data_IF_559119942309
#
_entry.id   IF_559119942309
#
_cell.length_a   1.000
_cell.length_b   1.000
_cell.length_c   1.000
_cell.angle_alpha   90.00
_cell.angle_beta   90.00
_cell.angle_gamma   90.00
#
_symmetry.space_group_name_H-M   'P 1'
#
loop_
_entity.id
_entity.type
_entity.pdbx_description
1 polymer ?
#
# COMPACT_ATOMS: atom_id res chain seq x y z
N UNK A 1 -3.18 17.83 -13.16
CA UNK A 1 -4.90 17.89 -12.79
C UNK A 1 -5.34 16.72 -12.15
N UNK A 2 -5.63 17.43 -11.01
CA UNK A 2 -5.82 15.59 -9.89
C UNK A 2 -7.05 14.87 -10.70
N UNK A 3 -7.47 13.93 -10.44
CA UNK A 3 -8.55 12.78 -11.20
C UNK A 3 -9.60 13.39 -10.21
N UNK A 4 -11.16 13.76 -10.61
CA UNK A 4 -11.82 13.80 -9.89
C UNK A 4 -12.96 12.84 -9.68
N UNK A 5 -13.48 12.12 -8.87
CA UNK A 5 -14.32 11.07 -8.61
C UNK A 5 -15.58 12.20 -8.41
N UNK A 6 -16.45 11.61 -9.45
CA UNK A 6 -17.61 12.49 -9.53
C UNK A 6 -18.91 11.61 -9.02
N UNK A 7 -19.28 10.32 -9.27
CA UNK A 7 -19.85 9.18 -9.14
C UNK A 7 -19.46 8.05 -8.01
N UNK A 8 -20.52 6.92 -7.34
CA UNK A 8 -19.54 5.69 -7.29
C UNK A 8 -19.21 5.06 -7.93
N UNK A 9 -18.14 4.09 -8.55
CA UNK A 9 -17.27 3.22 -8.98
C UNK A 9 -16.02 3.23 -8.70
N UNK A 10 -15.64 2.52 -10.16
CA UNK A 10 -13.87 2.03 -9.82
C UNK A 10 -13.24 2.38 -10.70
N UNK A 11 -12.16 2.86 -9.82
CA UNK A 11 -11.24 3.62 -11.14
C UNK A 11 -9.41 3.56 -11.06
N UNK A 12 -9.51 4.00 -11.85
CA UNK A 12 -7.91 4.03 -12.40
C UNK A 12 -6.91 4.77 -12.06
N UNK A 13 -6.89 5.90 -10.84
CA UNK A 13 -6.39 6.77 -10.66
C UNK A 13 -4.99 6.58 -9.86
N UNK A 14 -3.72 7.54 -10.01
CA UNK A 14 -2.62 7.79 -9.16
C UNK A 14 -2.81 7.10 -7.64
N UNK A 15 -1.30 6.63 -7.00
CA UNK A 15 -1.81 6.92 -5.69
C UNK A 15 -1.47 7.77 -5.05
N UNK A 16 -0.91 9.31 -6.12
CA UNK A 16 -0.64 10.83 -5.50
C UNK A 16 -2.50 11.02 -5.09
N UNK A 17 -3.09 10.74 -6.11
CA UNK A 17 -4.58 11.33 -6.80
C UNK A 17 -5.49 10.38 -5.37
N UNK A 18 -5.17 9.31 -5.21
CA UNK A 18 -6.05 8.67 -4.13
C UNK A 18 -5.90 9.31 -2.63
N UNK A 19 -4.40 9.01 -2.24
CA UNK A 19 -4.15 10.19 -1.10
C UNK A 19 -4.59 11.48 -1.07
N UNK A 20 -4.41 12.12 -2.26
CA UNK A 20 -5.19 13.71 -2.20
C UNK A 20 -6.37 13.81 -2.20
N UNK A 21 -7.41 12.59 -1.93
CA UNK A 21 -8.88 12.41 -1.71
C UNK A 21 -9.19 13.40 -2.95
N UNK A 22 -10.08 11.98 -3.93
CA UNK A 22 -10.23 12.54 -5.18
C UNK A 22 -11.60 13.19 -5.34
N UNK A 23 -12.29 12.59 -4.06
CA UNK A 23 -13.90 12.52 -4.18
C UNK A 23 -14.49 14.11 -3.97
N UNK A 24 -15.64 14.44 -4.04
CA UNK A 24 -16.14 15.83 -4.04
C UNK A 24 -15.92 16.47 -2.58
N UNK A 25 -16.55 15.58 -1.57
CA UNK A 25 -16.66 16.16 -0.19
C UNK A 25 -15.47 15.30 0.32
N UNK A 26 -14.92 15.46 1.54
CA UNK A 26 -14.20 14.74 2.40
C UNK A 26 -14.63 13.42 2.39
N UNK A 27 -13.71 12.80 1.98
CA UNK A 27 -14.30 11.54 2.03
C UNK A 27 -13.06 9.84 2.93
N UNK A 28 -14.29 8.73 3.67
CA UNK A 28 -13.20 8.16 4.29
C UNK A 28 -12.72 7.24 4.02
N UNK A 29 -11.07 7.20 3.75
CA UNK A 29 -10.59 6.09 3.92
C UNK A 29 -10.05 5.09 4.92
N UNK A 30 -9.83 3.44 4.74
CA UNK A 30 -9.33 2.78 6.27
C UNK A 30 -8.24 3.24 7.22
N UNK A 31 -7.64 4.40 6.37
CA UNK A 31 -6.66 4.98 7.49
C UNK A 31 -7.26 6.05 8.41
N UNK A 32 -8.09 6.74 7.75
CA UNK A 32 -8.78 7.53 8.38
C UNK A 32 -9.64 7.20 9.39
N UNK A 33 -10.42 6.00 9.22
CA UNK A 33 -11.53 5.47 9.95
C UNK A 33 -10.79 4.72 11.25
N UNK A 34 -9.69 4.45 10.85
CA UNK A 34 -8.22 3.42 12.08
C UNK A 34 -8.45 4.83 13.22
N UNK A 35 -8.14 6.14 12.24
CA UNK A 35 -7.45 7.09 13.16
C UNK A 35 -9.20 7.49 14.11
N UNK A 36 -10.44 7.68 13.45
CA UNK A 36 -11.44 8.22 13.99
C UNK A 36 -12.06 7.28 15.05
N UNK A 37 -11.69 5.59 15.20
CA UNK A 37 -12.19 4.70 16.11
C UNK A 37 -11.45 4.42 17.18
N UNK A 38 -9.94 4.84 16.78
CA UNK A 38 -9.06 5.18 17.59
C UNK A 38 -8.49 6.45 18.34
N UNK A 39 -8.89 7.14 18.04
CA UNK A 39 -8.53 8.55 18.29
C UNK A 39 -9.59 9.55 18.68
N UNK A 40 -9.74 10.58 18.09
CA UNK A 40 -11.06 11.32 18.00
C UNK A 40 -11.04 12.05 16.19
N UNK A 41 -12.64 12.64 16.15
CA UNK A 41 -12.95 13.36 15.31
C UNK A 41 -11.38 14.81 14.60
N UNK A 42 -11.18 14.97 15.42
CA UNK A 42 -10.05 16.08 15.77
C UNK A 42 -8.56 15.58 15.09
N UNK A 43 -8.13 14.18 15.55
CA UNK A 43 -7.58 13.56 15.29
C UNK A 43 -7.71 13.03 13.44
N UNK A 44 -8.81 12.86 13.44
CA UNK A 44 -9.07 11.91 11.79
C UNK A 44 -8.58 13.45 10.65
N UNK A 45 -9.23 14.45 11.47
CA UNK A 45 -9.58 15.71 10.64
C UNK A 45 -8.10 16.32 10.34
N UNK A 46 -7.00 16.44 10.89
CA UNK A 46 -5.74 16.55 10.78
C UNK A 46 -4.78 15.82 9.91
N UNK A 47 -5.68 14.45 9.91
CA UNK A 47 -4.67 13.68 8.72
C UNK A 47 -5.80 13.48 7.25
N UNK A 48 -6.88 14.60 7.93
CA UNK A 48 -7.29 14.22 6.07
C UNK A 48 -6.89 15.46 5.20
N UNK A 49 -6.74 15.30 4.01
CA UNK A 49 -6.09 16.48 2.68
C UNK A 49 -6.99 17.55 2.82
N UNK A 50 -8.23 17.39 2.86
CA UNK A 50 -9.29 18.49 2.28
C UNK A 50 -9.93 18.86 3.58
N UNK A 51 -9.48 18.27 5.04
CA UNK A 51 -9.58 18.75 6.31
C UNK A 51 -8.61 19.55 7.18
N UNK A 52 -7.45 19.50 6.31
CA UNK A 52 -6.31 20.04 7.32
C UNK A 52 -5.29 20.95 5.92
N UNK A 53 -5.63 22.11 6.25
CA UNK A 53 -4.95 23.35 5.23
C UNK A 53 -3.26 22.82 5.19
N UNK A 54 -2.95 22.95 6.10
CA UNK A 54 -1.17 22.12 6.43
C UNK A 54 -1.02 21.16 6.52
N UNK A 55 -2.02 19.95 5.83
CA UNK A 55 -1.62 18.33 5.45
C UNK A 55 -0.59 18.30 4.68
N UNK A 56 0.41 17.86 4.90
CA UNK A 56 1.73 17.17 4.21
C UNK A 56 1.56 15.72 4.45
N UNK A 57 1.93 14.87 3.07
CA UNK A 57 1.59 13.47 3.09
C UNK A 57 2.94 12.89 3.03
N UNK A 58 2.96 12.61 4.16
CA UNK A 58 4.13 12.00 4.68
C UNK A 58 4.05 10.66 3.78
N UNK A 59 4.71 11.01 2.57
CA UNK A 59 5.29 9.58 1.89
C UNK A 59 6.37 9.15 2.89
N UNK A 60 5.83 8.02 3.27
CA UNK A 60 7.26 7.10 4.29
C UNK A 60 8.18 7.04 3.92
N UNK A 61 9.19 7.69 4.07
CA UNK A 61 10.73 7.66 3.31
C UNK A 61 11.63 6.52 3.19
N UNK A 62 10.25 5.88 4.00
CA UNK A 62 11.06 4.12 4.90
C UNK A 62 10.06 3.46 4.11
N UNK A 63 10.81 2.93 2.56
CA UNK A 63 11.16 2.02 1.74
C UNK A 63 11.30 0.99 2.83
N UNK A 64 10.02 0.34 3.42
CA UNK A 64 10.39 -1.06 4.07
C UNK A 64 10.09 -1.82 3.46
N UNK A 65 11.15 -3.15 3.39
CA UNK A 65 10.67 -4.01 2.59
C UNK A 65 9.54 -4.72 2.27
N UNK A 66 8.67 -4.04 3.18
CA UNK A 66 7.23 -4.39 2.79
C UNK A 66 6.60 -4.06 1.36
N UNK A 67 6.94 -2.58 1.48
CA UNK A 67 6.60 -1.97 0.14
C UNK A 67 7.31 -2.51 -0.88
N UNK A 68 7.84 -2.68 -1.27
CA UNK A 68 9.01 -3.13 -2.09
C UNK A 68 8.63 -4.57 -2.38
N UNK A 69 8.18 -5.81 -1.57
CA UNK A 69 7.41 -6.65 -1.57
C UNK A 69 6.11 -6.35 -2.51
N UNK A 70 5.22 -5.62 -1.71
CA UNK A 70 3.72 -5.23 -2.27
C UNK A 70 3.75 -5.02 -4.06
N UNK A 71 5.40 -3.91 -4.56
CA UNK A 71 5.33 -3.61 -5.41
C UNK A 71 5.59 -4.56 -6.73
N UNK A 72 6.71 -5.20 -6.44
CA UNK A 72 6.95 -6.98 -6.89
C UNK A 72 6.08 -7.50 -7.42
N UNK A 73 4.96 -7.99 -6.26
CA UNK A 73 3.96 -9.08 -6.06
C UNK A 73 3.04 -8.16 -6.57
N UNK A 74 2.68 -6.89 -7.14
CA UNK A 74 1.51 -6.68 -7.90
C UNK A 74 1.56 -6.05 -9.11
N UNK A 75 3.31 -5.36 -9.56
CA UNK A 75 3.14 -5.16 -10.64
C UNK A 75 4.28 -5.76 -11.35
N UNK A 76 5.01 -6.37 -10.93
CA UNK A 76 5.95 -7.18 -11.17
C UNK A 76 6.85 -6.78 -11.85
N UNK A 77 7.29 -5.27 -11.37
CA UNK A 77 7.89 -3.92 -11.92
C UNK A 77 9.30 -4.40 -10.87
N UNK A 78 10.64 -5.36 -10.98
CA UNK A 78 11.68 -5.43 -10.73
C UNK A 78 12.72 -4.04 -11.25
N UNK A 79 12.23 -3.45 -12.66
CA UNK A 79 13.19 -2.13 -13.10
C UNK A 79 13.71 -1.01 -11.92
N UNK A 80 12.51 -0.88 -11.21
CA UNK A 80 13.08 -0.15 -10.03
C UNK A 80 13.86 -0.06 -9.03
N UNK A 81 14.20 -1.56 -8.73
CA UNK A 81 15.32 -1.53 -7.42
C UNK A 81 16.04 -1.95 -8.12
N UNK A 82 17.36 -1.18 -7.22
CA UNK A 82 19.01 -1.07 -7.34
C UNK A 82 19.44 -1.67 -6.12
N UNK A 83 20.26 -2.67 -6.46
CA UNK A 83 20.79 -3.51 -5.31
C UNK A 83 22.27 -2.51 -5.00
N UNK A 84 22.58 -2.30 -3.66
CA UNK A 84 23.68 -1.75 -3.48
C UNK A 84 24.54 -2.79 -2.19
N UNK A 85 25.79 -2.40 -3.08
CA UNK A 85 27.04 -3.79 -2.24
C UNK A 85 27.54 -2.96 -0.86
N UNK A 86 26.44 -3.43 0.09
CA UNK A 86 26.86 -3.10 1.25
C UNK A 86 26.34 -3.72 2.14
N UNK A 87 26.99 -3.97 3.39
CA UNK A 87 26.40 -4.90 4.55
C UNK A 87 24.95 -4.07 5.19
N UNK A 88 25.32 -2.94 5.49
CA UNK A 88 24.40 -1.80 5.82
C UNK A 88 24.42 -0.73 5.64
N UNK A 89 23.39 0.47 6.14
CA UNK A 89 23.01 1.55 5.35
C UNK A 89 24.58 2.47 6.78
N UNK A 90 25.17 1.85 7.08
CA UNK A 90 26.21 3.41 7.99
C UNK A 90 26.94 4.06 7.36
N UNK A 91 27.36 3.25 6.69
CA UNK A 91 28.75 3.61 5.76
C UNK A 91 28.15 5.07 5.25
N UNK A 92 29.27 6.27 4.74
CA UNK A 92 28.91 7.21 3.63
C UNK A 92 29.23 6.99 2.44
N UNK A 93 29.72 5.67 1.75
CA UNK A 93 29.36 5.37 0.13
C UNK A 93 27.82 4.72 0.40
N UNK A 94 27.26 3.95 1.13
CA UNK A 94 26.15 2.87 1.30
C UNK A 94 25.03 4.48 1.48
N UNK A 95 24.98 5.28 2.35
CA UNK A 95 24.46 6.36 2.03
C UNK A 95 24.29 7.41 1.30
N UNK A 96 25.29 7.73 0.07
CA UNK A 96 25.08 8.36 -0.94
C UNK A 96 24.49 7.59 -2.12
N UNK A 97 25.20 6.28 -2.26
CA UNK A 97 24.83 5.39 -3.05
C UNK A 97 22.99 5.32 -3.06
N UNK A 98 22.44 5.22 -2.07
CA UNK A 98 21.17 5.16 -1.53
C UNK A 98 20.51 6.47 -1.61
N UNK A 99 20.75 7.73 -1.94
CA UNK A 99 20.06 8.78 -2.07
C UNK A 99 20.31 9.34 -3.37
N UNK A 100 21.08 8.82 -4.07
CA UNK A 100 21.80 8.95 -5.89
C UNK A 100 20.43 7.88 -6.20
N UNK A 101 20.42 6.80 -5.83
CA UNK A 101 19.10 6.27 -6.35
C UNK A 101 18.03 6.60 -6.28
N UNK A 102 17.43 7.21 -5.09
CA UNK A 102 16.34 7.79 -4.58
C UNK A 102 16.31 8.92 -6.13
N UNK A 103 17.21 9.65 -5.47
CA UNK A 103 17.21 11.04 -6.83
C UNK A 103 16.71 10.43 -8.48
N UNK A 104 17.26 9.75 -8.48
CA UNK A 104 16.63 8.68 -9.78
C UNK A 104 15.17 7.94 -10.04
N UNK A 105 14.71 8.01 -8.38
CA UNK A 105 13.21 7.64 -9.03
C UNK A 105 13.31 5.75 -8.51
N UNK A 106 14.62 5.44 -8.19
CA UNK A 106 15.23 4.05 -7.75
C UNK A 106 14.62 3.62 -6.68
N UNK A 107 14.42 2.28 -5.98
CA UNK A 107 14.39 1.35 -4.73
C UNK A 107 15.52 0.59 -4.57
N UNK A 108 16.31 2.14 -3.48
CA UNK A 108 17.80 0.90 -3.23
C UNK A 108 17.58 0.02 -2.01
N UNK A 109 18.25 -1.50 -2.33
CA UNK A 109 17.80 -2.35 -1.52
C UNK A 109 19.55 -2.85 -0.96
N UNK A 110 19.65 -3.71 -0.26
CA UNK A 110 21.20 -4.01 0.01
C UNK A 110 20.97 -5.00 -0.30
N UNK A 111 21.83 -5.95 -0.68
CA UNK A 111 21.71 -7.13 -1.45
C UNK A 111 21.71 -8.27 -0.57
N UNK A 112 21.56 -8.49 0.57
CA UNK A 112 21.49 -9.74 1.78
C UNK A 112 19.63 -9.15 1.91
N UNK A 113 18.99 -7.83 1.32
CA UNK A 113 18.02 -7.68 2.03
C UNK A 113 17.30 -8.52 0.36
N UNK A 114 17.65 -8.02 -0.67
CA UNK A 114 17.02 -8.55 -1.81
C UNK A 114 16.80 -9.70 -2.30
N UNK A 115 18.13 -10.56 -1.74
CA UNK A 115 17.91 -12.08 -1.87
C UNK A 115 16.51 -12.85 -0.76
N UNK A 116 16.52 -12.62 0.51
CA UNK A 116 15.30 -12.26 1.05
C UNK A 116 14.06 -12.30 0.49
N UNK A 117 13.98 -10.96 0.26
CA UNK A 117 12.75 -10.52 -0.72
C UNK A 117 12.07 -11.09 -1.57
N UNK A 118 12.96 -11.67 -2.52
CA UNK A 118 12.65 -12.16 -3.85
C UNK A 118 12.16 -13.47 -3.25
N UNK A 119 12.90 -14.21 -2.01
CA UNK A 119 12.26 -15.38 -2.27
C UNK A 119 10.85 -15.47 -1.33
N UNK A 120 10.85 -14.56 -0.82
CA UNK A 120 9.47 -14.00 0.45
C UNK A 120 8.01 -13.74 -0.87
N UNK A 121 8.98 -12.80 -1.87
CA UNK A 121 7.50 -12.48 -3.42
C UNK A 121 7.45 -14.19 -4.05
N UNK A 122 8.05 -14.63 -4.19
CA UNK A 122 8.95 -15.99 -5.41
C UNK A 122 7.53 -17.13 -4.08
N UNK A 123 8.00 -16.84 -2.78
CA UNK A 123 6.96 -18.23 -2.11
C UNK A 123 5.00 -17.63 -2.51
N UNK A 124 5.24 -16.35 -1.96
CA UNK A 124 3.55 -16.00 -2.41
C UNK A 124 3.35 -16.12 -3.58
N UNK A 125 3.73 -15.47 -4.47
CA UNK A 125 3.22 -16.14 -5.67
C UNK A 125 3.00 -17.43 -6.38
N UNK A 126 4.10 -18.55 -5.45
CA UNK A 126 3.61 -20.26 -5.68
C UNK A 126 2.46 -20.29 -5.13
N UNK A 127 2.52 -20.06 -3.81
CA UNK A 127 1.18 -19.76 -2.92
C UNK A 127 -0.36 -19.53 -3.82
N UNK A 128 -0.37 -18.07 -4.13
CA UNK A 128 -1.31 -17.81 -4.95
C UNK A 128 -1.00 -18.76 -6.25
N UNK A 129 -0.20 -19.23 -7.18
CA UNK A 129 -0.48 -19.82 -8.32
C UNK A 129 -1.15 -21.38 -8.08
N UNK A 130 -1.20 -21.90 -6.59
CA UNK A 130 -1.35 -23.02 -6.33
C UNK A 130 -2.68 -22.96 -5.43
N UNK A 131 -3.03 -21.67 -5.20
CA UNK A 131 -4.47 -22.19 -4.95
C UNK A 131 -5.82 -21.91 -5.42
N UNK A 132 -6.92 -21.36 -4.73
CA UNK A 132 -8.05 -21.46 -5.61
C UNK A 132 -8.76 -20.50 -6.09
N UNK A 133 -7.71 -19.53 -6.48
CA UNK A 133 -7.36 -18.12 -7.06
C UNK A 133 -6.46 -18.14 -7.95
N UNK A 134 -6.09 -19.33 -8.51
CA UNK A 134 -4.49 -19.10 -9.47
C UNK A 134 -4.94 -18.93 -10.85
N UNK A 135 -6.32 -19.56 -10.84
CA UNK A 135 -6.72 -18.86 -12.20
C UNK A 135 -7.47 -17.31 -12.30
N UNK A 136 -7.77 -17.04 -10.96
CA UNK A 136 -8.25 -15.87 -11.26
C UNK A 136 -7.28 -14.32 -12.07
N UNK A 137 -8.41 -13.71 -12.76
CA UNK A 137 -7.10 -11.85 -13.06
C UNK A 137 -7.62 -11.26 -12.20
N UNK A 138 -6.34 -10.90 -11.95
CA UNK A 138 -6.84 -9.55 -10.84
C UNK A 138 -6.01 -7.94 -11.59
N UNK A 139 -6.76 -6.76 -11.22
CA UNK A 139 -6.27 -5.27 -11.59
C UNK A 139 -6.04 -5.15 -9.89
N UNK A 140 -4.51 -4.46 -10.28
CA UNK A 140 -3.93 -4.27 -9.02
C UNK A 140 -4.21 -2.80 -9.12
N UNK A 141 -4.47 -2.22 -7.34
CA UNK A 141 -4.45 -0.57 -7.11
C UNK A 141 -5.49 -0.03 -7.66
N UNK A 142 -6.92 -0.60 -8.15
CA UNK A 142 -7.74 -0.08 -8.18
C UNK A 142 -8.68 0.97 -7.13
N UNK A 143 -8.86 1.51 -7.55
CA UNK A 143 -9.61 3.11 -6.36
C UNK A 143 -11.18 2.80 -6.55
N UNK A 144 -11.82 2.17 -5.36
CA UNK A 144 -12.92 1.99 -4.92
C UNK A 144 -13.77 3.20 -4.30
N UNK A 145 -14.58 3.91 -5.06
CA UNK A 145 -14.81 5.13 -4.48
C UNK A 145 -16.92 5.07 -4.13
N UNK A 146 -17.67 5.17 -3.27
CA UNK A 146 -19.15 4.82 -2.95
C UNK A 146 -19.37 5.66 -1.54
N UNK A 147 -20.76 5.94 -1.55
CA UNK A 147 -21.24 6.23 -0.45
C UNK A 147 -22.12 5.67 0.38
N UNK A 148 -22.02 6.11 1.81
CA UNK A 148 -22.95 5.77 3.32
C UNK A 148 -23.58 7.07 3.47
N UNK A 149 -25.01 7.06 2.80
CA UNK A 149 -25.67 8.05 3.03
C UNK A 149 -24.86 9.23 2.37
N UNK A 150 -24.82 10.27 2.95
CA UNK A 150 -24.00 11.30 2.84
C UNK A 150 -22.57 11.60 2.69
N UNK A 151 -22.36 10.50 3.03
CA UNK A 151 -20.67 10.72 3.20
C UNK A 151 -19.96 9.29 2.06
N UNK A 152 -18.89 9.98 1.60
CA UNK A 152 -18.04 9.24 0.62
C UNK A 152 -17.24 8.40 1.56
N UNK A 153 -16.73 7.51 0.88
CA UNK A 153 -15.92 6.26 1.44
C UNK A 153 -15.04 6.07 -0.02
N UNK A 154 -13.44 5.76 0.44
CA UNK A 154 -13.12 5.18 -0.53
C UNK A 154 -11.76 4.00 -0.13
N UNK A 155 -11.65 2.86 -0.88
CA UNK A 155 -10.51 2.28 -0.82
C UNK A 155 -9.90 1.85 -2.18
N UNK A 156 -8.76 1.55 -1.81
CA UNK A 156 -7.84 0.73 -2.74
C UNK A 156 -7.04 -0.45 -2.12
N UNK A 157 -7.53 -1.39 -2.41
CA UNK A 157 -6.99 -3.10 -2.51
C UNK A 157 -6.23 -2.98 -3.36
N UNK A 158 -5.13 -3.79 -2.84
CA UNK A 158 -3.95 -4.40 -3.80
C UNK A 158 -4.19 -4.70 -5.09
N UNK A 159 -5.01 -5.57 -4.88
CA UNK A 159 -6.02 -6.36 -6.19
C UNK A 159 -7.50 -6.46 -6.38
N UNK A 160 -8.58 -6.30 -6.72
CA UNK A 160 -9.53 -6.52 -7.42
C UNK A 160 -9.34 -7.79 -8.31
N UNK A 161 -10.30 -9.02 -8.58
CA UNK A 161 -10.64 -9.48 -9.50
C UNK A 161 -11.70 -8.75 -10.49
N UNK A 162 -11.07 -9.26 -11.75
CA UNK A 162 -11.69 -8.84 -12.79
C UNK A 162 -13.77 -8.86 -12.70
N UNK A 163 -14.00 -10.10 -12.55
CA UNK A 163 -15.32 -10.32 -12.07
C UNK A 163 -15.45 -10.00 -11.12
N UNK A 164 -15.29 -8.93 -9.98
CA UNK A 164 -15.33 -8.10 -8.68
C UNK A 164 -15.69 -9.13 -7.84
N UNK A 165 -15.71 -9.90 -7.65
CA UNK A 165 -16.09 -10.93 -6.66
C UNK A 165 -15.04 -10.83 -5.33
N UNK A 166 -13.99 -11.00 -5.87
CA UNK A 166 -12.48 -10.97 -4.68
C UNK A 166 -11.87 -10.14 -4.86
N UNK A 167 -11.42 -9.57 -3.17
CA UNK A 167 -10.37 -8.98 -3.26
C UNK A 167 -9.55 -9.65 -2.51
N UNK A 168 -8.08 -9.31 -3.08
CA UNK A 168 -6.70 -9.68 -2.20
C UNK A 168 -5.93 -8.85 -1.54
N UNK A 169 -5.53 -8.60 -0.84
CA UNK A 169 -4.30 -7.74 -0.27
C UNK A 169 -3.46 -8.62 1.03
N UNK A 170 -2.35 -7.90 0.34
CA UNK A 170 -0.75 -8.89 0.38
C UNK A 170 -0.28 -7.81 1.86
N UNK A 171 -0.15 -8.83 2.86
CA UNK A 171 0.90 -8.52 4.02
C UNK A 171 1.78 -9.20 4.43
N UNK A 172 2.72 -8.21 4.62
CA UNK A 172 3.84 -8.54 5.55
C UNK A 172 4.03 -8.58 7.00
N UNK A 173 4.48 -9.47 7.22
CA UNK A 173 5.12 -9.93 8.66
C UNK A 173 5.99 -10.70 9.31
N UNK A 174 6.80 -10.02 10.67
CA UNK A 174 7.58 -10.73 10.97
C UNK A 174 7.22 -12.08 11.21
N UNK A 175 6.06 -13.11 11.66
CA UNK A 175 5.83 -13.77 11.66
C UNK A 175 4.34 -14.32 11.10
N UNK A 176 4.40 -15.36 10.41
CA UNK A 176 2.99 -15.24 9.19
C UNK A 176 2.33 -16.75 10.08
N UNK A 177 2.75 -17.11 11.19
CA UNK A 177 2.04 -18.40 11.77
C UNK A 177 0.28 -17.91 12.12
N UNK A 178 -0.54 -18.52 11.22
CA UNK A 178 -1.91 -18.21 11.00
C UNK A 178 -2.42 -17.52 12.42
N UNK A 179 -2.25 -18.13 13.89
CA UNK A 179 -2.45 -17.48 14.95
C UNK A 179 -1.80 -16.29 15.62
N UNK A 180 -0.53 -15.70 15.16
CA UNK A 180 -0.09 -14.95 15.55
C UNK A 180 -0.37 -13.56 14.03
N UNK A 181 -0.36 -14.13 13.31
CA UNK A 181 -1.40 -13.11 12.02
C UNK A 181 -2.79 -13.29 12.14
N UNK A 182 -3.30 -14.06 13.17
CA UNK A 182 -5.24 -13.29 13.22
C UNK A 182 -4.84 -12.10 14.76
N UNK A 183 -4.00 -12.52 15.77
CA UNK A 183 -3.70 -11.55 16.16
C UNK A 183 -3.16 -10.50 15.54
N UNK A 184 -2.57 -9.96 14.63
CA UNK A 184 -2.18 -8.94 14.00
C UNK A 184 -3.43 -8.50 13.14
N UNK A 185 -4.00 -9.22 12.87
CA UNK A 185 -5.60 -8.60 11.79
C UNK A 185 -6.31 -7.55 13.33
N UNK A 186 -6.36 -8.09 14.10
CA UNK A 186 -7.26 -7.47 15.04
C UNK A 186 -6.31 -5.81 15.75
N UNK A 187 -5.12 -6.12 16.10
CA UNK A 187 -3.99 -5.58 16.32
C UNK A 187 -3.87 -4.11 15.26
N UNK A 188 -4.10 -4.31 13.91
CA UNK A 188 -3.36 -3.46 12.89
C UNK A 188 -4.76 -2.98 12.69
N UNK A 189 -6.67 -3.46 12.47
CA UNK A 189 -7.38 -3.22 12.30
C UNK A 189 -7.62 -3.22 10.73
N UNK A 190 -7.00 -4.75 10.03
CA UNK A 190 -6.79 -5.13 8.89
C UNK A 190 -8.79 -5.03 8.55
N UNK A 191 -9.40 -5.28 9.32
CA UNK A 191 -10.72 -5.47 8.79
C UNK A 191 -11.72 -4.25 8.60
N UNK A 192 -10.62 -3.58 8.83
CA UNK A 192 -11.11 -1.91 8.30
C UNK A 192 -10.86 -1.87 6.76
N UNK A 193 -10.03 -2.80 6.16
CA UNK A 193 -9.79 -2.69 4.89
C UNK A 193 -10.61 -3.65 4.38
N UNK A 194 -10.88 -4.15 4.56
CA UNK A 194 -12.54 -5.24 3.76
C UNK A 194 -13.54 -4.79 3.59
#
# INVERSE_FOLDING_TARGET
>A
MNAKITSPGIYTISHADYHADPCPTPSLSSSVAKVLLRQSPAHAAMQHPKLNNNYVNAESSRFDLGTIAHALLLEDDSSRLITIEADDWRTKAAKEARDAARAEGKIPILVKQAAHLLKMVGTARDFLRDSEVGDMTFKPEQTLAWQEGTTWCRARPDWLSTDRTLILDYKTTDDANPEAFIRQIGRMSYDLQS
#
